data_IF_678378311418
#
_entry.id   IF_678378311418
#
_cell.length_a   1.000
_cell.length_b   1.000
_cell.length_c   1.000
_cell.angle_alpha   90.00
_cell.angle_beta   90.00
_cell.angle_gamma   90.00
#
_symmetry.space_group_name_H-M   'P 1'
#
loop_
_entity.id
_entity.type
_entity.pdbx_description
1 polymer ?
#
# COMPACT_ATOMS: atom_id res chain seq x y z
N UNK A 1 -42.67 -15.11 29.45
CA UNK A 1 -41.35 -16.01 29.71
C UNK A 1 -40.89 -15.47 28.63
N UNK A 2 -40.26 -13.86 27.76
CA UNK A 2 -39.74 -13.66 26.75
C UNK A 2 -38.44 -14.33 26.90
N UNK A 3 -37.82 -15.22 25.89
CA UNK A 3 -36.55 -15.16 25.33
C UNK A 3 -36.03 -14.08 24.78
N UNK A 4 -34.60 -13.55 25.31
CA UNK A 4 -34.22 -12.53 24.93
C UNK A 4 -33.22 -13.41 23.03
N UNK A 5 -33.71 -12.28 22.29
CA UNK A 5 -33.48 -12.83 21.00
C UNK A 5 -32.09 -12.57 20.85
N UNK A 6 -31.16 -13.53 20.71
CA UNK A 6 -29.55 -13.20 20.44
C UNK A 6 -30.02 -12.33 19.31
N UNK A 7 -29.53 -11.19 19.43
CA UNK A 7 -28.54 -10.34 18.45
C UNK A 7 -27.61 -10.97 18.10
N UNK A 8 -27.91 -11.82 16.90
CA UNK A 8 -26.65 -12.37 15.71
C UNK A 8 -26.35 -11.33 14.96
N UNK A 9 -24.98 -10.44 15.97
CA UNK A 9 -24.14 -9.76 15.66
C UNK A 9 -23.79 -10.42 13.95
N UNK A 10 -23.96 -9.67 13.00
CA UNK A 10 -23.76 -10.15 11.09
C UNK A 10 -21.68 -9.93 11.72
N UNK A 11 -21.29 -11.04 10.81
CA UNK A 11 -19.98 -10.88 11.13
C UNK A 11 -19.56 -11.34 9.93
N UNK A 12 -19.00 -10.04 9.50
CA UNK A 12 -18.12 -10.16 7.60
C UNK A 12 -16.78 -10.83 7.45
N UNK A 13 -17.03 -11.17 6.32
CA UNK A 13 -15.50 -11.86 5.73
C UNK A 13 -14.26 -10.61 5.28
N UNK A 14 -13.30 -10.94 5.68
CA UNK A 14 -11.90 -10.77 5.16
C UNK A 14 -10.65 -11.63 4.61
N UNK A 15 -9.63 -10.85 4.48
CA UNK A 15 -8.37 -11.87 4.56
C UNK A 15 -8.59 -11.99 2.53
N UNK A 16 -7.67 -13.28 2.48
CA UNK A 16 -7.36 -14.08 1.10
C UNK A 16 -8.70 -14.58 0.76
N UNK A 17 -9.90 -13.81 0.07
CA UNK A 17 -10.77 -14.81 -0.50
C UNK A 17 -11.91 -14.75 0.49
N UNK A 18 -11.83 -13.80 0.88
CA UNK A 18 -12.73 -13.35 2.16
C UNK A 18 -13.59 -14.90 2.37
N UNK A 19 -12.39 -15.46 3.49
CA UNK A 19 -12.05 -16.98 4.00
C UNK A 19 -12.43 -16.76 5.24
N UNK A 20 -11.83 -15.78 6.10
CA UNK A 20 -11.67 -15.31 7.16
C UNK A 20 -12.51 -14.89 7.72
N UNK A 21 -13.09 -15.26 9.17
CA UNK A 21 -14.21 -14.09 10.01
C UNK A 21 -13.48 -14.68 11.48
N UNK A 22 -14.16 -13.38 12.16
CA UNK A 22 -14.55 -13.46 13.86
C UNK A 22 -12.41 -13.91 14.15
N UNK A 23 -11.68 -13.21 13.46
CA UNK A 23 -10.51 -13.63 13.93
C UNK A 23 -10.22 -12.46 14.87
N UNK A 24 -10.56 -11.00 14.84
CA UNK A 24 -10.25 -10.05 15.77
C UNK A 24 -10.50 -9.82 17.30
N UNK A 25 -12.37 -10.56 16.72
CA UNK A 25 -12.68 -10.59 18.46
C UNK A 25 -12.66 -11.24 19.62
N UNK A 26 -11.05 -12.09 19.25
CA UNK A 26 -10.92 -12.70 20.33
C UNK A 26 -9.42 -12.11 20.67
N UNK A 27 -9.12 -11.03 19.70
CA UNK A 27 -8.06 -10.08 20.46
C UNK A 27 -8.61 -9.25 21.71
N UNK A 28 -7.66 -8.31 22.29
CA UNK A 28 -7.55 -7.14 22.90
C UNK A 28 -7.79 -5.96 21.88
N UNK A 29 -8.07 -4.75 22.82
CA UNK A 29 -8.60 -3.80 21.53
C UNK A 29 -7.35 -3.12 21.68
N UNK A 30 -5.94 -3.38 21.81
CA UNK A 30 -4.76 -2.94 20.78
C UNK A 30 -4.44 -3.47 19.79
N UNK A 31 -4.73 -5.17 19.64
CA UNK A 31 -4.76 -5.53 18.30
C UNK A 31 -5.56 -4.68 16.97
N UNK A 32 -6.13 -3.99 17.57
CA UNK A 32 -7.45 -3.39 16.78
C UNK A 32 -7.25 -1.47 16.14
N UNK A 33 -5.83 -1.34 17.40
CA UNK A 33 -4.97 -0.28 16.94
C UNK A 33 -4.16 -0.36 15.91
N UNK A 34 -3.50 -1.41 15.25
CA UNK A 34 -2.29 -1.61 14.74
C UNK A 34 -3.00 -1.57 13.25
N UNK A 35 -4.04 -2.11 12.68
CA UNK A 35 -4.42 -1.83 11.59
C UNK A 35 -5.48 -0.66 11.45
N UNK A 36 -6.07 0.09 10.31
CA UNK A 36 -6.53 0.87 9.70
C UNK A 36 -7.98 1.06 10.03
N UNK A 37 -8.25 -0.78 9.65
CA UNK A 37 -9.76 -1.32 9.92
C UNK A 37 -9.78 -1.60 10.85
N UNK A 38 -10.31 -0.61 12.15
CA UNK A 38 -10.49 -1.50 13.76
C UNK A 38 -11.54 -2.23 13.57
N UNK A 39 -12.13 -2.26 13.21
CA UNK A 39 -13.61 -3.43 13.48
C UNK A 39 -13.93 -4.19 12.11
N UNK A 40 -12.74 -5.03 11.72
CA UNK A 40 -12.67 -5.83 10.53
C UNK A 40 -13.96 -6.89 10.53
N UNK A 41 -14.54 -7.43 11.87
CA UNK A 41 -15.56 -8.49 12.15
C UNK A 41 -16.63 -8.10 11.87
N UNK A 42 -17.00 -6.64 11.77
CA UNK A 42 -18.19 -5.80 12.14
C UNK A 42 -18.96 -4.74 11.46
N UNK A 43 -17.75 -4.04 10.56
CA UNK A 43 -17.63 -3.42 9.40
C UNK A 43 -18.05 -4.12 7.86
N UNK A 44 -19.13 -3.85 7.50
CA UNK A 44 -20.02 -3.98 6.24
C UNK A 44 -18.55 -4.53 5.14
N UNK A 45 -18.48 -5.17 4.24
CA UNK A 45 -17.42 -5.03 3.10
C UNK A 45 -18.14 -3.82 1.63
N UNK A 46 -19.67 -3.57 1.85
CA UNK A 46 -19.84 -2.52 1.22
C UNK A 46 -19.21 -1.29 1.71
N UNK A 47 -18.91 -1.40 3.09
CA UNK A 47 -18.42 0.15 3.78
C UNK A 47 -17.24 0.38 3.93
N UNK A 48 -16.45 -1.05 3.65
CA UNK A 48 -14.86 -0.71 3.85
C UNK A 48 -14.02 0.24 3.21
N UNK A 49 -14.53 0.34 1.76
CA UNK A 49 -13.91 1.42 0.65
C UNK A 49 -14.54 2.60 1.02
N UNK A 50 -15.67 3.36 1.77
CA UNK A 50 -16.37 4.52 1.71
C UNK A 50 -15.37 5.00 3.32
N UNK A 51 -15.43 3.91 4.19
CA UNK A 51 -14.56 4.40 5.74
C UNK A 51 -13.10 4.28 5.51
N UNK A 52 -12.57 3.82 4.34
CA UNK A 52 -11.05 3.53 3.95
C UNK A 52 -10.66 5.28 3.24
N UNK A 53 -11.56 5.48 2.41
CA UNK A 53 -10.99 6.71 1.52
C UNK A 53 -11.61 8.01 2.38
N UNK A 54 -13.00 7.94 3.35
CA UNK A 54 -12.42 9.25 4.26
C UNK A 54 -11.46 9.32 5.42
N UNK A 55 -11.16 8.21 5.94
CA UNK A 55 -9.73 8.36 6.79
C UNK A 55 -8.57 8.64 6.03
N UNK A 56 -8.36 7.98 4.79
CA UNK A 56 -7.46 9.01 3.75
C UNK A 56 -7.66 10.19 3.56
N UNK A 57 -8.75 10.95 3.67
CA UNK A 57 -8.88 12.46 3.22
C UNK A 57 -8.72 12.86 4.63
N UNK A 58 -8.66 12.76 5.73
CA UNK A 58 -8.28 13.11 7.41
C UNK A 58 -7.02 12.87 7.67
N UNK A 59 -6.17 11.95 7.00
CA UNK A 59 -4.76 11.41 7.23
C UNK A 59 -3.84 12.78 6.17
N UNK A 60 -4.79 13.17 4.96
CA UNK A 60 -3.83 13.90 4.27
C UNK A 60 -3.20 15.23 4.40
N UNK A 61 -2.33 15.17 4.55
CA UNK A 61 -1.58 16.25 4.51
C UNK A 61 -0.67 17.04 3.32
N UNK A 62 -2.20 17.95 2.86
CA UNK A 62 -2.01 18.67 1.49
C UNK A 62 -0.16 19.47 1.42
N UNK A 63 0.15 20.21 2.90
CA UNK A 63 1.54 21.03 2.83
C UNK A 63 2.89 20.07 2.64
N UNK A 64 2.68 18.97 3.29
CA UNK A 64 3.40 17.98 3.73
C UNK A 64 4.03 17.29 2.18
N UNK A 65 2.60 17.42 1.30
CA UNK A 65 2.88 16.69 -0.25
C UNK A 65 3.42 18.03 -1.13
N UNK A 66 2.94 19.36 -0.73
CA UNK A 66 3.63 20.20 -1.88
C UNK A 66 4.76 20.35 -1.52
N UNK A 67 5.38 20.24 -0.09
CA UNK A 67 6.29 20.35 -0.22
C UNK A 67 7.42 19.26 -0.82
N UNK A 68 6.97 17.97 -1.16
CA UNK A 68 7.80 16.72 -1.38
C UNK A 68 8.06 16.89 -2.59
N UNK A 69 6.67 17.52 -2.97
CA UNK A 69 6.07 17.42 -4.69
C UNK A 69 6.93 18.35 -5.22
N UNK A 70 7.21 19.64 -4.47
CA UNK A 70 8.70 20.55 -4.93
C UNK A 70 10.42 20.36 -4.88
N UNK A 71 10.54 19.86 -3.50
CA UNK A 71 11.58 19.37 -3.04
C UNK A 71 12.32 18.35 -2.99
N UNK A 72 11.64 17.12 -3.48
CA UNK A 72 11.76 15.81 -2.99
C UNK A 72 13.13 15.27 -4.32
N UNK A 73 14.19 15.30 -4.11
CA UNK A 73 15.29 15.40 -4.95
C UNK A 73 16.22 14.44 -4.32
N UNK A 74 15.65 13.30 -3.90
CA UNK A 74 16.35 11.85 -3.79
C UNK A 74 17.14 11.03 -5.12
N UNK A 75 17.74 11.17 -5.45
CA UNK A 75 18.11 10.60 -6.57
C UNK A 75 18.62 9.39 -6.43
N UNK A 76 18.77 8.44 -5.12
CA UNK A 76 19.27 7.20 -5.00
C UNK A 76 17.44 6.05 -5.17
N UNK A 77 16.67 7.76 -4.76
CA UNK A 77 15.16 6.71 -4.42
C UNK A 77 14.48 6.66 -5.73
N UNK A 78 15.00 7.55 -6.67
CA UNK A 78 14.34 7.79 -7.82
C UNK A 78 14.80 6.68 -8.88
N UNK A 79 15.97 6.30 -8.82
CA UNK A 79 17.54 5.85 -9.81
C UNK A 79 17.14 4.15 -9.41
N UNK A 80 16.74 3.53 -8.19
CA UNK A 80 16.71 2.48 -7.66
C UNK A 80 16.09 1.69 -8.42
N UNK A 81 16.96 0.68 -8.88
CA UNK A 81 16.51 -0.83 -9.70
C UNK A 81 15.87 -1.90 -9.09
N UNK A 82 15.11 -2.44 -8.80
CA UNK A 82 14.63 -3.90 -8.07
C UNK A 82 15.78 -4.70 -8.47
N UNK A 83 16.65 -5.45 -7.69
CA UNK A 83 16.96 -6.63 -8.00
C UNK A 83 16.25 -8.14 -7.71
N UNK A 84 16.08 -8.85 -8.20
CA UNK A 84 15.20 -10.38 -7.80
C UNK A 84 15.68 -11.07 -8.56
N UNK A 85 16.23 -12.25 -7.61
CA UNK A 85 17.52 -13.60 -8.59
C UNK A 85 15.97 -14.25 -9.25
N UNK A 86 16.55 -14.93 -10.30
CA UNK A 86 15.83 -15.85 -11.00
C UNK A 86 15.81 -16.94 -10.42
N UNK A 87 16.02 -17.72 -9.28
CA UNK A 87 15.82 -18.56 -8.77
C UNK A 87 15.39 -18.67 -7.16
N UNK A 88 14.58 -19.51 -6.66
CA UNK A 88 13.96 -19.19 -5.19
C UNK A 88 15.74 -19.67 -4.33
N UNK A 89 16.00 -18.97 -3.49
CA UNK A 89 17.03 -19.32 -2.66
C UNK A 89 16.90 -20.44 -1.78
N UNK A 90 17.82 -21.19 -0.86
CA UNK A 90 17.81 -22.37 0.12
C UNK A 90 16.50 -21.53 1.34
N UNK A 91 16.45 -20.44 1.52
CA UNK A 91 15.36 -19.92 2.72
C UNK A 91 14.17 -19.95 2.27
N UNK A 92 14.06 -19.70 1.01
CA UNK A 92 12.74 -19.59 -0.19
C UNK A 92 12.11 -21.14 0.23
N UNK A 93 12.73 -21.98 0.04
CA UNK A 93 12.60 -23.46 -0.20
C UNK A 93 12.33 -23.70 1.08
N UNK A 94 12.57 -23.64 1.95
CA UNK A 94 12.78 -23.91 3.47
C UNK A 94 11.24 -22.97 4.03
N UNK A 95 11.34 -21.70 3.79
CA UNK A 95 9.98 -20.89 4.00
C UNK A 95 8.62 -21.61 3.23
N UNK A 96 9.18 -22.40 2.36
CA UNK A 96 7.42 -23.02 1.52
C UNK A 96 7.74 -24.48 2.19
N UNK A 97 8.44 -24.89 2.72
CA UNK A 97 7.94 -26.12 2.77
C UNK A 97 7.56 -26.08 4.08
N UNK A 98 7.53 -25.06 5.50
CA UNK A 98 6.42 -24.90 5.99
C UNK A 98 5.42 -23.73 6.12
N UNK A 99 4.88 -23.64 4.70
CA UNK A 99 3.63 -23.48 4.56
C UNK A 99 2.56 -24.76 4.27
N UNK A 100 1.31 -24.87 5.16
CA UNK A 100 0.57 -26.10 5.30
C UNK A 100 0.04 -25.78 3.89
N UNK A 101 -0.07 -27.31 2.86
CA UNK A 101 -0.79 -26.79 1.44
C UNK A 101 -2.32 -27.12 1.71
N UNK A 102 -3.00 -26.74 1.86
CA UNK A 102 -4.39 -26.81 1.59
C UNK A 102 -5.46 -26.21 0.33
N UNK A 103 -6.50 -27.23 -0.01
CA UNK A 103 -6.83 -26.76 -1.63
C UNK A 103 -7.96 -25.68 -1.30
N UNK A 104 -7.49 -24.43 -2.58
CA UNK A 104 -8.25 -23.16 -2.60
C UNK A 104 -9.04 -23.21 -3.79
N UNK A 105 -10.00 -22.53 -2.75
CA UNK A 105 -11.89 -22.79 -3.50
C UNK A 105 -12.05 -21.01 -3.92
N UNK A 106 -11.69 -21.10 -4.62
CA UNK A 106 -11.46 -19.53 -5.63
C UNK A 106 -12.55 -19.53 -6.54
N UNK A 107 -13.67 -18.84 -6.54
CA UNK A 107 -14.65 -18.55 -7.37
C UNK A 107 -14.45 -17.34 -8.18
N UNK A 108 -14.09 -16.71 -8.05
CA UNK A 108 -13.63 -15.47 -8.57
C UNK A 108 -12.04 -14.79 -8.37
N UNK A 109 -11.46 -14.88 -9.37
CA UNK A 109 -9.81 -14.49 -9.41
C UNK A 109 -9.40 -13.25 -9.24
N UNK A 110 -10.04 -12.08 -9.69
CA UNK A 110 -10.00 -11.49 -9.98
C UNK A 110 -9.82 -10.62 -8.68
N UNK A 111 -10.51 -10.29 -7.35
CA UNK A 111 -9.69 -9.59 -6.75
C UNK A 111 -8.75 -10.31 -5.83
N UNK A 112 -8.32 -11.42 -6.30
CA UNK A 112 -6.65 -11.99 -5.80
C UNK A 112 -5.57 -11.22 -6.73
N UNK A 113 -5.93 -11.04 -8.19
CA UNK A 113 -5.15 -10.72 -8.99
C UNK A 113 -4.72 -8.79 -8.54
N UNK A 114 -5.98 -8.42 -7.79
CA UNK A 114 -5.67 -6.65 -8.08
C UNK A 114 -4.95 -6.87 -6.63
N UNK A 115 -5.70 -7.58 -5.66
CA UNK A 115 -5.08 -7.57 -4.18
C UNK A 115 -3.27 -7.79 -4.39
N UNK A 116 -2.99 -8.63 -5.53
CA UNK A 116 -1.67 -9.19 -5.78
C UNK A 116 -0.47 -7.68 -6.38
N UNK A 117 -1.37 -7.01 -6.88
CA UNK A 117 -0.68 -5.56 -7.18
C UNK A 117 -0.46 -4.65 -5.75
N UNK A 118 -1.86 -4.60 -5.08
CA UNK A 118 -1.63 -3.96 -4.51
C UNK A 118 -0.45 -3.87 -3.09
N UNK A 119 -0.33 -5.10 -2.84
CA UNK A 119 0.70 -6.08 -1.92
C UNK A 119 1.99 -6.02 -2.50
N UNK A 120 1.43 -6.15 -3.53
CA UNK A 120 3.39 -5.83 -4.43
C UNK A 120 3.84 -4.67 -4.78
N UNK A 121 2.87 -3.42 -4.56
CA UNK A 121 3.44 -2.09 -5.06
C UNK A 121 3.81 -1.26 -3.89
N UNK A 122 2.92 -1.84 -2.45
CA UNK A 122 3.37 -1.46 -0.76
C UNK A 122 5.33 -1.61 -0.96
N UNK A 123 5.26 -3.25 -1.27
CA UNK A 123 6.83 -3.91 -0.81
C UNK A 123 7.58 -3.35 -2.15
N UNK A 124 7.50 -2.77 -3.44
CA UNK A 124 8.38 -2.22 -4.20
C UNK A 124 8.44 -0.56 -4.24
N UNK A 125 7.50 -0.08 -2.91
CA UNK A 125 7.64 1.16 -2.55
C UNK A 125 8.90 1.18 -1.40
N UNK A 126 8.89 -0.01 -0.65
CA UNK A 126 9.84 0.18 0.85
C UNK A 126 11.00 -0.15 -0.34
N UNK A 127 11.49 -1.61 -0.75
CA UNK A 127 12.41 -1.70 -1.84
C UNK A 127 13.04 -0.31 -2.48
N UNK A 128 12.02 0.69 -3.05
CA UNK A 128 13.33 2.21 -3.18
C UNK A 128 13.12 2.73 -2.15
N UNK A 129 12.74 3.08 -1.28
CA UNK A 129 13.01 3.28 0.03
C UNK A 129 14.25 3.12 0.96
N UNK A 130 14.65 1.74 0.95
CA UNK A 130 15.54 0.99 1.66
C UNK A 130 16.47 0.81 0.71
N UNK A 131 16.29 1.24 -0.63
CA UNK A 131 17.32 0.41 -1.44
C UNK A 131 17.46 -0.78 -1.52
N UNK A 132 16.13 -1.69 -1.12
CA UNK A 132 16.35 -3.19 -0.93
C UNK A 132 16.79 -3.70 0.33
N UNK A 133 17.47 -2.60 1.34
CA UNK A 133 17.69 -3.49 2.41
C UNK A 133 16.75 -3.05 3.77
N UNK A 134 15.59 -4.06 3.69
CA UNK A 134 14.48 -3.98 4.99
C UNK A 134 15.03 -3.17 6.17
N UNK A 135 14.26 -2.41 6.80
CA UNK A 135 14.66 -1.41 8.22
C UNK A 135 13.15 -1.68 8.80
N UNK A 136 13.40 -1.77 10.04
CA UNK A 136 12.12 -1.35 11.30
C UNK A 136 11.30 -0.68 11.09
N UNK A 137 11.24 0.23 9.91
CA UNK A 137 9.80 0.38 9.02
C UNK A 137 9.29 -0.06 8.44
N UNK A 138 9.76 -1.04 7.66
CA UNK A 138 9.44 -1.63 6.60
C UNK A 138 8.20 -2.43 6.48
N UNK A 139 7.82 -3.07 7.75
CA UNK A 139 6.18 -4.28 7.65
C UNK A 139 5.37 -2.90 7.82
N UNK A 140 5.79 -1.47 8.92
CA UNK A 140 4.63 -0.33 8.77
C UNK A 140 4.28 0.11 7.32
N UNK A 141 5.15 0.38 6.57
CA UNK A 141 5.19 1.00 5.45
C UNK A 141 4.48 0.06 3.99
N UNK A 142 5.03 -1.23 4.08
CA UNK A 142 4.47 -1.89 3.61
C UNK A 142 2.99 -2.65 3.94
N UNK A 143 2.10 -2.63 4.86
CA UNK A 143 1.53 -2.94 5.54
C UNK A 143 0.22 -1.17 5.71
N UNK A 144 1.07 -0.62 5.53
CA UNK A 144 0.42 1.04 5.50
C UNK A 144 -0.34 1.69 3.81
N UNK A 145 0.98 0.81 3.51
CA UNK A 145 0.46 1.25 1.62
C UNK A 145 -0.47 0.75 1.04
N UNK A 146 -0.76 -0.75 1.18
CA UNK A 146 -1.42 -1.62 0.60
C UNK A 146 -2.63 -1.48 1.77
N UNK A 147 -3.93 -1.00 0.58
CA UNK A 147 -5.31 -1.11 0.92
C UNK A 147 -5.97 -2.70 1.48
N UNK A 148 -5.52 -3.67 0.61
CA UNK A 148 -5.55 -5.02 0.79
C UNK A 148 -5.17 -5.75 2.40
N UNK A 149 -4.51 -4.84 3.06
CA UNK A 149 -3.36 -5.37 4.12
C UNK A 149 -3.61 -4.21 5.19
N UNK A 150 -3.90 -2.98 4.83
CA UNK A 150 -4.43 -2.27 5.86
C UNK A 150 -5.93 -2.26 6.18
N UNK A 151 -6.63 -2.24 5.34
CA UNK A 151 -8.05 -1.95 5.64
C UNK A 151 -9.29 -3.15 5.43
N UNK A 152 -8.38 -4.14 4.42
CA UNK A 152 -8.67 -5.49 4.21
C UNK A 152 -9.65 -5.26 2.91
N UNK A 153 -9.54 -4.19 2.49
CA UNK A 153 -10.31 -4.02 1.30
C UNK A 153 -9.75 -4.68 0.17
N UNK A 154 -11.10 -4.77 -0.73
CA UNK A 154 -11.24 -6.08 -2.18
C UNK A 154 -11.39 -5.34 -3.13
N UNK A 155 -10.90 -5.47 -4.10
CA UNK A 155 -11.10 -3.92 -5.55
C UNK A 155 -11.90 -4.77 -6.66
N UNK A 156 -12.41 -4.73 -7.22
CA UNK A 156 -13.28 -4.95 -8.44
C UNK A 156 -12.50 -4.43 -9.69
N UNK A 157 -11.78 -3.52 -10.24
CA UNK A 157 -11.46 -3.29 -10.94
C UNK A 157 -9.50 -2.65 -10.76
N UNK A 158 -9.03 -2.45 -11.81
CA UNK A 158 -7.84 -2.25 -11.74
C UNK A 158 -7.42 -0.62 -12.03
N UNK A 159 -8.25 0.22 -12.23
CA UNK A 159 -7.85 1.55 -12.09
C UNK A 159 -8.23 2.25 -10.35
N UNK A 160 -9.38 1.39 -9.54
CA UNK A 160 -9.42 1.63 -8.20
C UNK A 160 -7.88 1.19 -7.28
N UNK A 161 -7.70 -0.04 -7.87
CA UNK A 161 -5.87 0.16 -7.46
C UNK A 161 -5.00 0.81 -7.30
N UNK A 162 -4.83 0.76 -8.38
CA UNK A 162 -3.71 1.99 -9.13
C UNK A 162 -3.91 3.68 -8.05
N UNK A 163 -5.22 3.54 -8.36
CA UNK A 163 -5.74 5.01 -7.55
C UNK A 163 -4.63 4.87 -5.90
N UNK A 164 -6.00 4.10 -5.55
CA UNK A 164 -5.62 3.72 -3.98
C UNK A 164 -4.00 3.69 -3.40
N UNK A 165 -3.00 2.49 -4.29
CA UNK A 165 -1.68 2.49 -4.25
C UNK A 165 -0.97 3.93 -4.32
N UNK A 166 -1.49 4.91 -5.21
CA UNK A 166 -0.50 6.75 -6.03
C UNK A 166 -1.50 7.01 -4.66
N UNK A 167 -2.51 7.53 -4.21
CA UNK A 167 -3.12 8.26 -3.41
C UNK A 167 -2.74 7.93 -2.25
N UNK A 168 -2.85 6.53 -1.29
CA UNK A 168 -1.46 6.29 -0.07
C UNK A 168 -0.32 6.97 0.17
N UNK A 169 0.30 6.48 -0.86
CA UNK A 169 1.85 7.10 -1.36
C UNK A 169 2.25 8.60 -1.28
N UNK A 170 1.20 9.56 -1.58
CA UNK A 170 0.49 10.76 -1.36
C UNK A 170 0.14 11.13 0.18
N UNK A 171 -0.15 10.09 1.29
CA UNK A 171 -0.56 10.55 2.41
C UNK A 171 0.32 9.81 3.35
N UNK A 172 0.87 8.50 3.57
CA UNK A 172 1.57 8.26 4.45
C UNK A 172 2.66 8.00 4.78
N UNK A 173 3.80 7.55 3.59
CA UNK A 173 5.16 7.30 3.70
C UNK A 173 6.16 8.83 3.80
N UNK A 174 6.80 8.52 4.67
CA UNK A 174 8.04 9.76 4.64
C UNK A 174 8.22 10.64 3.26
N UNK A 175 8.32 9.97 1.84
CA UNK A 175 8.25 10.88 1.01
C UNK A 175 7.34 10.51 -0.45
N UNK A 176 6.42 11.76 -0.14
CA UNK A 176 5.03 11.66 -0.84
C UNK A 176 5.09 12.31 -2.34
N UNK A 177 5.17 11.63 -3.11
CA UNK A 177 5.30 11.99 -4.57
C UNK A 177 5.11 11.43 -5.68
N UNK A 178 3.51 11.97 -6.59
CA UNK A 178 3.09 10.78 -7.64
C UNK A 178 4.01 10.47 -8.97
N UNK A 179 5.43 11.38 -8.67
CA UNK A 179 6.30 10.73 -9.61
C UNK A 179 7.05 9.52 -8.82
N UNK A 180 7.27 9.39 -7.61
CA UNK A 180 8.01 8.29 -7.53
C UNK A 180 6.70 7.33 -7.44
N UNK A 181 4.92 7.56 -6.88
CA UNK A 181 4.49 6.42 -7.22
C UNK A 181 4.07 5.54 -8.51
N UNK A 182 3.90 6.78 -9.43
CA UNK A 182 4.00 5.93 -10.83
C UNK A 182 5.51 5.03 -10.97
N UNK A 183 6.93 5.27 -10.27
CA UNK A 183 7.64 4.31 -10.64
C UNK A 183 7.76 3.32 -9.80
N UNK A 184 7.06 3.31 -9.47
CA UNK A 184 6.59 2.17 -8.28
C UNK A 184 5.52 1.15 -8.87
N UNK A 185 4.89 1.54 -9.64
CA UNK A 185 3.82 1.06 -10.80
C UNK A 185 4.20 0.69 -11.48
N UNK A 186 5.37 0.65 -12.28
CA UNK A 186 6.38 0.49 -13.28
C UNK A 186 7.09 -1.02 -12.97
N UNK A 187 7.44 -1.01 -11.17
CA UNK A 187 8.40 -1.77 -11.13
C UNK A 187 7.52 -2.98 -10.54
N UNK A 188 6.47 -2.75 -10.43
CA UNK A 188 5.56 -3.85 -10.31
C UNK A 188 5.01 -4.97 -11.86
N UNK A 189 5.09 -3.80 -12.55
CA UNK A 189 4.84 -4.40 -13.89
C UNK A 189 6.37 -5.41 -14.31
N UNK A 190 7.63 -4.53 -13.76
CA UNK A 190 8.91 -5.20 -13.72
C UNK A 190 8.35 -6.52 -13.00
N UNK A 191 8.27 -6.96 -11.85
CA UNK A 191 8.22 -8.25 -11.43
C UNK A 191 7.04 -8.91 -11.98
N UNK A 192 5.98 -8.33 -12.38
CA UNK A 192 5.12 -9.52 -13.35
C UNK A 192 5.47 -9.98 -14.34
N UNK A 193 6.29 -8.90 -15.07
CA UNK A 193 7.09 -9.67 -16.23
C UNK A 193 8.35 -10.82 -16.19
N UNK A 194 8.98 -10.75 -14.81
CA UNK A 194 10.17 -11.82 -14.24
C UNK A 194 9.08 -12.89 -14.15
N UNK A 195 7.73 -13.05 -13.75
CA UNK A 195 6.91 -14.17 -13.79
C UNK A 195 6.36 -14.64 -12.03
N UNK A 196 6.70 -15.82 -12.22
CA UNK A 196 6.05 -16.35 -10.58
C UNK A 196 6.76 -16.91 -9.80
N UNK A 197 7.92 -16.80 -9.94
CA UNK A 197 9.18 -17.16 -8.91
C UNK A 197 9.32 -15.49 -8.53
N UNK A 198 9.90 -14.63 -9.38
CA UNK A 198 9.93 -13.41 -8.55
C UNK A 198 8.68 -12.88 -7.93
N UNK A 199 7.17 -13.29 -8.42
CA UNK A 199 6.25 -12.55 -7.64
C UNK A 199 6.22 -13.34 -5.97
N UNK A 200 6.73 -14.89 -6.22
CA UNK A 200 6.66 -15.48 -5.03
C UNK A 200 8.07 -15.24 -3.93
N UNK A 201 9.04 -14.85 -4.51
CA UNK A 201 9.91 -14.37 -3.74
C UNK A 201 9.71 -12.84 -2.67
N UNK A 202 8.88 -12.24 -3.39
CA UNK A 202 8.54 -10.79 -2.58
C UNK A 202 7.89 -11.32 -1.79
N UNK A 203 6.76 -12.35 -1.99
CA UNK A 203 5.74 -12.49 -0.87
C UNK A 203 6.42 -13.43 0.41
N UNK A 204 7.30 -14.08 0.15
CA UNK A 204 8.09 -15.13 0.83
C UNK A 204 8.85 -13.62 2.13
N UNK A 205 9.67 -12.50 1.07
CA UNK A 205 10.55 -11.78 1.74
C UNK A 205 9.12 -10.89 2.78
N UNK A 206 8.17 -10.34 2.17
CA UNK A 206 7.54 -9.82 3.20
C UNK A 206 6.75 -10.73 4.25
N UNK A 207 6.62 -11.83 4.12
CA UNK A 207 5.61 -13.40 5.16
C UNK A 207 7.02 -12.96 6.33
N UNK A 208 8.28 -12.80 5.69
CA UNK A 208 9.44 -13.16 7.25
C UNK A 208 9.70 -11.57 7.67
N UNK A 209 9.10 -10.35 6.99
CA UNK A 209 9.82 -9.15 8.01
C UNK A 209 7.89 -9.01 8.80
N UNK A 210 6.76 -9.49 8.36
CA UNK A 210 5.84 -9.66 9.57
C UNK A 210 5.85 -10.44 10.85
N UNK A 211 6.88 -11.70 10.65
CA UNK A 211 6.49 -12.86 11.28
C UNK A 211 6.94 -12.34 13.05
N UNK A 212 8.41 -11.16 13.22
CA UNK A 212 8.42 -11.45 14.35
C UNK A 212 7.93 -9.58 14.67
N UNK A 213 6.94 -8.99 13.84
CA UNK A 213 6.05 -7.87 13.87
C UNK A 213 4.94 -8.05 14.98
N UNK A 214 4.78 -7.14 15.78
CA UNK A 214 3.86 -7.11 16.46
C UNK A 214 2.37 -7.04 16.02
N UNK A 215 0.99 -7.68 16.69
CA UNK A 215 0.43 -8.00 16.08
C UNK A 215 -0.02 -7.94 14.34
N UNK A 216 1.09 -7.58 13.39
CA UNK A 216 1.22 -7.18 12.20
C UNK A 216 1.93 -9.09 11.41
N UNK A 217 2.19 -9.81 12.13
CA UNK A 217 1.99 -11.50 11.78
C UNK A 217 0.99 -12.31 11.45
N UNK A 218 -0.43 -11.12 12.29
CA UNK A 218 -1.86 -12.07 11.16
C UNK A 218 -1.56 -11.93 9.66
N UNK A 219 -1.09 -11.10 9.38
CA UNK A 219 -1.56 -10.87 8.05
C UNK A 219 -0.70 -11.83 7.36
N UNK A 220 0.24 -12.57 7.53
CA UNK A 220 0.91 -13.69 7.39
C UNK A 220 -0.28 -14.79 7.17
N UNK A 221 -0.90 -15.23 7.72
CA UNK A 221 -2.49 -16.04 8.27
C UNK A 221 -3.21 -15.15 7.52
N UNK A 222 -4.06 -14.07 6.81
CA UNK A 222 -4.86 -13.69 6.85
C UNK A 222 -4.74 -13.55 5.07
N UNK A 223 -3.58 -13.16 5.10
CA UNK A 223 -2.73 -12.94 3.29
C UNK A 223 -1.91 -13.51 3.12
N UNK A 224 -0.38 -13.92 3.46
CA UNK A 224 0.67 -13.99 2.73
C UNK A 224 0.55 -15.48 2.29
N UNK A 225 0.33 -16.48 3.52
CA UNK A 225 0.40 -17.87 3.02
C UNK A 225 -0.39 -18.07 2.13
N UNK A 226 -1.31 -17.83 2.20
CA UNK A 226 -2.67 -17.90 0.93
C UNK A 226 -2.07 -17.26 -0.64
N UNK A 227 -1.55 -16.45 -0.73
CA UNK A 227 -0.79 -15.80 -1.81
C UNK A 227 0.01 -16.60 -1.97
N UNK A 228 0.85 -17.14 -1.37
CA UNK A 228 2.08 -17.81 -1.21
C UNK A 228 1.70 -19.25 -1.95
N UNK A 229 0.51 -19.74 -1.49
CA UNK A 229 0.09 -20.98 -2.08
C UNK A 229 -0.42 -20.89 -3.08
N UNK A 230 -1.48 -19.87 -3.26
CA UNK A 230 -2.12 -19.23 -5.00
C UNK A 230 -1.13 -19.34 -5.74
N UNK A 231 0.09 -18.67 -5.76
CA UNK A 231 1.01 -18.24 -6.66
C UNK A 231 1.79 -19.62 -7.13
N UNK A 232 1.83 -20.52 -6.58
CA UNK A 232 2.57 -21.94 -6.59
C UNK A 232 1.13 -22.79 -7.56
N UNK A 233 0.38 -22.65 -7.12
CA UNK A 233 -0.81 -23.73 -7.72
C UNK A 233 -2.13 -23.06 -9.06
N UNK A 234 -2.57 -21.91 -8.58
CA UNK A 234 -3.55 -21.19 -9.43
C UNK A 234 -3.18 -20.06 -10.43
N UNK A 235 -1.92 -19.17 -9.90
CA UNK A 235 -1.89 -17.90 -10.59
C UNK A 235 -1.34 -18.64 -11.77
N UNK A 236 -1.69 -18.03 -12.94
CA UNK A 236 -1.65 -18.32 -14.48
C UNK A 236 -1.13 -17.46 -15.01
N UNK A 237 -0.19 -17.20 -16.01
CA UNK A 237 0.76 -16.29 -16.73
C UNK A 237 0.22 -15.59 -17.78
N UNK A 238 -0.83 -16.33 -18.02
CA UNK A 238 -1.76 -15.71 -19.16
C UNK A 238 -2.74 -14.36 -18.51
N UNK A 239 -3.04 -14.25 -17.36
CA UNK A 239 -3.68 -13.61 -16.53
C UNK A 239 -2.27 -12.46 -16.29
N UNK A 240 -1.08 -13.04 -15.80
CA UNK A 240 -0.39 -11.38 -15.05
C UNK A 240 -0.23 -11.19 -16.83
N UNK A 241 -0.12 -11.98 -18.32
CA UNK A 241 0.95 -10.93 -19.21
C UNK A 241 -0.99 -10.28 -19.41
N UNK A 242 -1.60 -10.11 -19.31
CA UNK A 242 -3.14 -9.43 -19.56
C UNK A 242 -3.26 -8.18 -18.77
N UNK A 243 -2.94 -8.39 -17.55
CA UNK A 243 -2.70 -7.70 -16.34
C UNK A 243 -1.72 -6.13 -16.47
N UNK A 244 -0.41 -7.07 -16.77
CA UNK A 244 0.86 -6.09 -17.45
C UNK A 244 0.58 -5.23 -18.35
N UNK A 245 -0.17 -5.94 -19.93
CA UNK A 245 -1.07 -4.61 -20.69
C UNK A 245 -2.04 -4.10 -20.24
N UNK A 246 -2.83 -4.51 -19.28
CA UNK A 246 -4.31 -3.35 -18.67
C UNK A 246 -3.45 -2.36 -17.61
N UNK A 247 -2.40 -2.43 -17.05
CA UNK A 247 -1.48 -1.76 -16.61
C UNK A 247 -0.89 -0.69 -17.18
N UNK A 248 0.21 -0.72 -18.04
CA UNK A 248 0.76 -0.23 -19.15
C UNK A 248 -0.25 1.05 -19.58
N UNK A 249 -1.36 0.44 -20.16
CA UNK A 249 -2.51 1.32 -20.65
C UNK A 249 -3.12 1.84 -19.20
N UNK A 250 -3.52 1.85 -18.22
CA UNK A 250 -4.15 2.73 -17.17
C UNK A 250 -3.39 3.65 -17.08
N UNK A 251 -2.05 3.51 -16.32
CA UNK A 251 -0.76 4.32 -16.13
C UNK A 251 -0.96 5.16 -17.17
N UNK A 252 -0.65 5.14 -18.37
CA UNK A 252 -0.50 5.82 -19.74
C UNK A 252 -1.72 6.97 -20.23
N UNK A 253 -2.46 6.25 -20.14
CA UNK A 253 -4.22 7.12 -20.07
C UNK A 253 -4.73 7.28 -19.80
N UNK A 254 -5.19 6.78 -18.14
CA UNK A 254 -6.45 6.87 -17.12
C UNK A 254 -5.72 8.04 -15.77
N UNK A 255 -4.38 7.33 -15.18
CA UNK A 255 -4.13 7.76 -14.31
C UNK A 255 -3.31 8.92 -14.09
N UNK A 256 -3.89 10.00 -13.88
CA UNK A 256 -3.61 11.33 -13.05
C UNK A 256 -3.58 11.93 -11.65
N UNK A 257 -2.60 12.41 -11.64
CA UNK A 257 -2.67 12.97 -10.04
C UNK A 257 -3.73 13.59 -9.79
N UNK A 258 -4.40 14.52 -10.21
CA UNK A 258 -5.83 15.09 -9.76
C UNK A 258 -7.19 13.90 -9.53
N UNK A 259 -6.83 13.13 -10.38
CA UNK A 259 -7.99 11.83 -10.09
C UNK A 259 -8.04 10.82 -8.40
N UNK A 260 -7.07 10.95 -8.10
CA UNK A 260 -6.60 11.02 -6.70
C UNK A 260 -7.44 10.87 -5.76
N UNK A 261 -8.57 11.79 -6.20
CA UNK A 261 -9.70 12.24 -5.03
C UNK A 261 -9.22 13.01 -3.89
N UNK A 262 -7.94 13.72 -3.56
CA UNK A 262 -7.43 14.52 -2.16
C UNK A 262 -7.77 15.66 -3.06
N UNK A 263 -8.53 16.66 -2.02
CA UNK A 263 -8.60 18.06 -1.76
C UNK A 263 -6.99 18.93 -2.14
N UNK A 264 -6.86 19.13 -3.13
CA UNK A 264 -5.34 19.72 -3.61
C UNK A 264 -6.02 21.36 -3.22
N UNK A 265 -6.96 22.15 -4.15
CA UNK A 265 -7.13 23.32 -4.22
C UNK A 265 -7.49 24.34 -2.89
N UNK A 266 -7.81 24.04 -2.00
CA UNK A 266 -7.85 25.15 -1.21
C UNK A 266 -7.21 25.39 0.12
N UNK A 267 -6.33 24.47 -0.27
CA UNK A 267 -4.46 24.38 0.64
C UNK A 267 -3.39 25.28 -0.25
N UNK A 268 -3.50 24.66 -1.82
CA UNK A 268 -2.66 25.22 -2.70
C UNK A 268 -2.82 26.47 -2.76
N UNK A 269 -3.56 27.62 -2.85
CA UNK A 269 -4.31 29.12 -2.38
C UNK A 269 -3.23 29.60 -1.14
N UNK A 270 -3.23 29.19 -0.39
CA UNK A 270 -2.82 29.34 1.49
C UNK A 270 -1.60 29.39 1.34
N UNK A 271 -0.79 27.92 0.72
CA UNK A 271 0.84 27.52 0.68
C UNK A 271 1.58 28.76 -0.25
N UNK A 272 0.94 29.60 -1.62
CA UNK A 272 1.61 30.35 -2.58
C UNK A 272 1.55 31.47 -1.93
N UNK A 273 0.42 31.95 -0.89
CA UNK A 273 0.12 33.37 0.02
C UNK A 273 1.31 33.05 0.85
N UNK A 274 1.61 32.19 1.43
CA UNK A 274 2.98 31.84 2.62
C UNK A 274 4.18 31.93 1.95
N UNK A 275 4.66 31.26 0.28
CA UNK A 275 5.81 31.38 -0.12
C UNK A 275 6.33 33.41 -0.89
N UNK A 276 5.51 33.95 -0.83
CA UNK A 276 5.20 35.29 -1.32
C UNK A 276 5.80 36.11 -0.14
N UNK A 277 5.28 35.88 0.93
CA UNK A 277 5.20 36.48 2.40
C UNK A 277 6.41 36.32 2.37
N UNK A 278 6.76 34.80 2.63
CA UNK A 278 8.63 34.87 3.21
C UNK A 278 9.95 34.95 2.02
N UNK A 279 9.29 35.60 0.72
CA UNK A 279 10.36 35.94 -0.55
C UNK A 279 10.23 37.90 -0.18
N UNK A 280 8.95 38.37 0.45
CA UNK A 280 9.16 39.72 0.80
C UNK A 280 9.68 40.09 2.13
N UNK A 281 10.59 38.87 3.15
CA UNK A 281 10.83 39.25 4.11
C UNK A 281 12.61 39.44 4.45
N UNK A 282 13.13 39.17 2.89
CA UNK A 282 14.81 38.93 3.07
C UNK A 282 15.17 40.37 2.06
N UNK A 283 14.74 41.38 1.68
CA UNK A 283 15.15 41.96 1.39
C UNK A 283 15.77 43.39 1.81
N UNK A 284 15.41 43.82 3.35
CA UNK A 284 15.30 45.04 3.98
C UNK A 284 17.02 44.76 5.29
N UNK A 285 18.16 44.58 4.76
CA UNK A 285 19.23 44.84 5.60
C UNK A 285 20.42 45.08 4.93
N UNK A 286 20.31 46.51 4.20
CA UNK A 286 21.37 47.46 3.75
C UNK A 286 21.25 48.59 4.33
N UNK A 287 21.50 48.74 5.71
CA UNK A 287 21.84 50.30 5.76
C UNK A 287 23.38 50.50 5.97
N UNK A 288 23.65 51.04 4.56
CA UNK A 288 24.98 51.90 4.60
C UNK A 288 24.78 52.73 5.60
N UNK A 289 25.52 52.90 6.55
CA UNK A 289 26.48 54.21 7.31
C UNK A 289 26.69 55.00 6.50
N UNK A 290 26.62 56.09 6.29
CA UNK A 290 26.90 57.02 5.75
C UNK A 290 27.10 58.16 7.04
N UNK A 291 28.08 58.19 7.88
CA UNK A 291 27.93 59.23 8.49
C UNK A 291 29.08 60.48 8.06
N UNK A 292 28.69 61.82 7.40
CA UNK A 292 29.24 62.67 7.38
C UNK A 292 29.74 63.42 8.44
N UNK A 293 31.18 63.70 8.82
CA UNK A 293 31.91 64.94 9.41
C UNK A 293 32.60 64.82 10.64
#
# INVERSE_FOLDING_TARGET
LDQPKENLISSYSYGFNHQYKEIFSNFDSEYSLTFDNQSPDTLPTSSIRSSRLEKEQLDFNCEHYLVDKHELDNEMLFNFKLTIDDELNDQDRDDLKNLKYKKLLIDDQIPIYLGLIDILYAFVYDQRLTQGEPCCESPWNIHKLSSTLAWFDSFTDLPSVLISCCRRTLIYPLNRSFKLARKCLLDVIEILSMGKCAILQCFLQMRRLFLDEEHRYLLNTLYLNDYCLWIQTECHTQWLNSLIEAMKHTIDYELDENDLGLDFEEKRFSWKVNLCEASDTDDDDCVSSSEEQ
#
